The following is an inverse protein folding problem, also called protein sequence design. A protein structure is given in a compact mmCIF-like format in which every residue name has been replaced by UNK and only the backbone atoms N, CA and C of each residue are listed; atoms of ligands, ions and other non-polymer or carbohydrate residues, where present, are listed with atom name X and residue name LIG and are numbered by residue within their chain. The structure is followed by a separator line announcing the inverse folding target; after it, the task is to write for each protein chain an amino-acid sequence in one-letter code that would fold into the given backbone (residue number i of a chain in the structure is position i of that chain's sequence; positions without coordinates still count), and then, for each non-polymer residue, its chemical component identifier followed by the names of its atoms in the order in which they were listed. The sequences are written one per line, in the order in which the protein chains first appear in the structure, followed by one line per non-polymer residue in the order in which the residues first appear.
data_IF_291926771595
#
_entry.id   IF_291926771595
#
_cell.length_a   1.000
_cell.length_b   1.000
_cell.length_c   1.000
_cell.angle_alpha   90.00
_cell.angle_beta   90.00
_cell.angle_gamma   90.00
#
_symmetry.space_group_name_H-M   'P 1'
#
loop_
_entity.id
_entity.type
_entity.pdbx_description
1 polymer ?
#
# COMPACT_ATOMS: atom_id res chain seq x y z
N UNK A 1 -11.81 -5.06 13.49
CA UNK A 1 -11.19 -4.58 12.76
C UNK A 1 -10.00 -3.96 13.43
N UNK A 2 -8.44 -4.10 13.39
CA UNK A 2 -7.82 -3.19 13.66
C UNK A 2 -7.50 -1.78 13.46
N UNK A 3 -7.67 -0.95 14.35
CA UNK A 3 -6.98 0.58 14.25
C UNK A 3 -5.72 0.48 14.26
N UNK A 4 -5.08 1.92 13.22
CA UNK A 4 -3.52 1.91 12.92
C UNK A 4 -3.05 1.67 13.75
N UNK A 5 -3.10 2.30 14.95
CA UNK A 5 -2.27 1.82 16.49
C UNK A 5 -1.99 0.06 16.62
N UNK A 6 -2.95 -0.55 16.89
CA UNK A 6 -3.27 -1.86 16.51
C UNK A 6 -2.36 -2.53 15.84
N UNK A 7 -2.78 -2.35 14.50
CA UNK A 7 -2.14 -2.59 13.17
C UNK A 7 -0.37 -2.45 13.69
N UNK A 8 0.31 -1.62 13.93
CA UNK A 8 2.00 -1.03 14.20
C UNK A 8 2.02 -1.15 15.47
N UNK A 9 1.22 -1.86 16.39
CA UNK A 9 1.69 -3.02 17.61
C UNK A 9 2.40 -4.45 17.38
N UNK A 10 1.62 -4.81 16.35
CA UNK A 10 1.99 -6.31 15.69
C UNK A 10 3.33 -6.85 15.18
N UNK A 11 3.97 -7.99 15.74
CA UNK A 11 5.59 -7.84 15.20
C UNK A 11 5.06 -7.74 13.63
N UNK A 12 6.26 -7.62 12.54
CA UNK A 12 6.14 -7.76 11.16
C UNK A 12 5.86 -8.93 10.21
N UNK A 13 5.97 -10.08 11.00
CA UNK A 13 5.42 -10.93 10.41
C UNK A 13 3.73 -11.30 10.44
N UNK A 14 3.36 -11.46 11.86
CA UNK A 14 2.05 -11.19 11.68
C UNK A 14 1.17 -9.93 11.02
N UNK A 15 1.50 -8.92 10.99
CA UNK A 15 1.52 -7.32 9.78
C UNK A 15 1.59 -7.93 8.32
N UNK A 16 2.21 -8.42 7.86
CA UNK A 16 2.41 -8.92 6.55
C UNK A 16 1.47 -10.20 6.56
N UNK A 17 0.82 -11.29 7.15
CA UNK A 17 0.08 -12.18 7.60
C UNK A 17 -0.76 -11.77 7.21
N UNK A 18 -1.39 -10.66 7.70
CA UNK A 18 -2.91 -9.65 8.07
C UNK A 18 -3.03 -9.29 6.65
N UNK A 19 -2.02 -8.34 6.13
CA UNK A 19 -2.05 -7.85 4.56
C UNK A 19 -2.47 -9.09 3.64
N UNK A 20 -1.64 -9.75 3.80
CA UNK A 20 -1.93 -11.40 2.80
C UNK A 20 -3.07 -12.09 2.82
N UNK A 21 -4.03 -11.95 4.39
CA UNK A 21 -4.93 -12.64 4.41
C UNK A 21 -5.90 -11.71 4.09
N UNK A 22 -6.32 -10.56 4.24
CA UNK A 22 -7.30 -9.35 4.31
C UNK A 22 -6.91 -8.50 3.41
N UNK A 23 -5.77 -8.20 2.71
CA UNK A 23 -5.20 -7.06 1.69
C UNK A 23 -5.89 -7.24 0.39
N UNK A 24 -6.47 -6.17 0.22
CA UNK A 24 -6.85 -6.35 -1.37
C UNK A 24 -5.64 -5.33 -2.23
N UNK A 25 -4.99 -5.93 -3.03
CA UNK A 25 -4.37 -4.81 -3.45
C UNK A 25 -4.89 -3.85 -4.31
N UNK A 26 -4.26 -2.60 -4.61
CA UNK A 26 -4.93 -1.43 -5.47
C UNK A 26 -4.19 -1.08 -6.25
N UNK A 27 -2.85 -1.07 -5.96
CA UNK A 27 -1.94 -0.06 -7.08
C UNK A 27 -0.37 -0.08 -6.80
N UNK A 28 0.05 -0.43 -7.80
CA UNK A 28 1.92 0.19 -7.31
C UNK A 28 2.37 1.11 -8.21
N UNK A 29 3.67 1.66 -7.23
CA UNK A 29 4.27 2.73 -8.29
C UNK A 29 5.75 2.60 -8.16
N UNK A 30 6.78 3.05 -8.99
CA UNK A 30 8.51 2.70 -8.86
C UNK A 30 8.18 3.45 -7.29
N UNK A 31 9.44 2.54 -7.17
CA UNK A 31 10.47 3.31 -6.01
C UNK A 31 11.74 3.75 -6.01
N UNK A 32 11.86 4.94 -5.92
CA UNK A 32 13.16 5.87 -6.30
C UNK A 32 14.38 4.73 -5.90
N UNK A 33 14.69 4.07 -7.35
CA UNK A 33 15.74 3.12 -7.17
C UNK A 33 15.13 2.19 -7.88
N UNK A 34 15.50 1.32 -7.52
CA UNK A 34 15.07 -0.29 -7.85
C UNK A 34 14.05 -0.81 -6.99
N UNK A 35 12.74 -1.55 -7.73
CA UNK A 35 11.92 -1.95 -7.00
C UNK A 35 10.25 -1.07 -7.11
N UNK A 36 9.16 -1.67 -6.65
CA UNK A 36 7.94 -1.40 -6.40
C UNK A 36 7.50 -1.39 -5.13
N UNK A 37 6.44 -0.29 -5.27
CA UNK A 37 5.88 -0.02 -3.85
C UNK A 37 4.82 -0.36 -4.09
N UNK A 38 4.02 -1.39 -3.97
CA UNK A 38 2.68 -2.17 -3.66
C UNK A 38 1.80 -1.45 -2.21
N UNK A 39 0.69 -0.99 -2.98
CA UNK A 39 -0.37 -0.47 -1.79
C UNK A 39 -1.57 -1.62 -1.92
N UNK A 40 -1.85 -2.18 -0.59
CA UNK A 40 -2.72 -2.68 -0.15
C UNK A 40 -3.77 -2.23 0.71
N UNK A 41 -5.10 -2.33 0.56
CA UNK A 41 -6.12 -1.90 1.53
C UNK A 41 -6.77 -2.86 2.20
N UNK A 42 -6.26 -2.87 3.47
CA UNK A 42 -7.18 -3.65 4.48
C UNK A 42 -7.92 -3.69 5.50
N UNK A 43 -9.16 -3.42 5.18
CA UNK A 43 -10.21 -3.03 5.68
C UNK A 43 -10.43 -1.50 5.68
N UNK A 44 -9.72 -0.82 6.90
CA UNK A 44 -10.34 0.83 7.06
C UNK A 44 -8.89 1.36 7.06
N UNK A 45 -7.67 0.40 6.42
CA UNK A 45 -6.24 0.89 6.60
C UNK A 45 -5.71 0.81 4.95
N UNK A 46 -5.05 1.83 4.69
CA UNK A 46 -3.74 1.65 3.80
C UNK A 46 -2.50 1.04 3.92
N UNK A 47 -1.63 -0.02 3.33
CA UNK A 47 -0.02 -0.34 3.58
C UNK A 47 0.37 -0.52 2.10
N UNK A 48 1.70 0.24 2.55
CA UNK A 48 2.38 0.15 1.37
C UNK A 48 3.79 -0.43 1.68
N UNK A 49 3.56 -1.68 1.09
CA UNK A 49 5.21 -2.55 0.99
C UNK A 49 5.68 -2.42 -0.27
N UNK A 50 7.13 -1.91 0.32
CA UNK A 50 8.55 -1.96 -1.00
C UNK A 50 8.91 -3.25 -1.25
N UNK A 51 8.82 -3.84 -1.99
CA UNK A 51 9.55 -4.83 -3.07
C UNK A 51 10.77 -4.37 -3.70
N UNK A 52 11.86 -4.38 -3.12
CA UNK A 52 13.33 -4.42 -3.82
C UNK A 52 13.17 -5.69 -4.79
N UNK A 53 12.56 -6.85 -4.52
CA UNK A 53 12.56 -7.77 -5.54
C UNK A 53 11.78 -8.88 -4.73
N UNK A 54 11.17 -9.62 -6.08
CA UNK A 54 10.24 -10.97 -5.55
C UNK A 54 9.83 -11.33 -3.74
N UNK A 55 11.57 -11.56 -3.44
CA UNK A 55 11.86 -11.78 -2.32
C UNK A 55 11.91 -11.13 -1.08
N UNK A 56 12.75 -9.90 -1.48
CA UNK A 56 12.82 -8.79 -0.33
C UNK A 56 11.84 -7.76 -0.23
N UNK A 57 11.07 -7.69 0.41
CA UNK A 57 9.97 -6.71 0.75
C UNK A 57 9.76 -6.07 2.39
N UNK A 58 9.39 -5.33 2.66
CA UNK A 58 9.55 -4.31 3.45
C UNK A 58 8.30 -3.30 4.02
N UNK A 59 7.39 -3.86 5.25
CA UNK A 59 6.55 -2.70 5.24
C UNK A 59 6.95 -1.16 5.17
N UNK A 60 6.54 -0.49 4.44
CA UNK A 60 6.68 1.10 4.45
C UNK A 60 6.43 1.69 5.76
N UNK A 61 4.83 1.51 5.49
CA UNK A 61 3.85 2.22 6.68
C UNK A 61 2.52 1.68 6.11
N UNK A 62 1.59 1.78 7.23
CA UNK A 62 0.03 1.49 7.45
C UNK A 62 0.09 3.08 7.42
N UNK A 63 -1.59 3.61 6.77
CA UNK A 63 -2.25 5.09 7.34
C UNK A 63 -3.49 4.70 6.54
N UNK A 64 -4.24 5.59 7.04
CA UNK A 64 -5.72 5.73 6.82
C UNK A 64 -5.86 7.16 5.85
N UNK A 65 -5.05 7.82 6.23
CA UNK A 65 -5.11 9.44 5.37
C UNK A 65 -5.19 9.28 3.84
N UNK A 66 -6.24 9.65 3.49
CA UNK A 66 -6.13 9.81 1.72
C UNK A 66 -5.35 10.53 1.29
N UNK A 67 -4.19 11.63 2.02
CA UNK A 67 -3.20 12.56 1.29
C UNK A 67 -2.04 11.50 1.03
N UNK A 68 -1.77 10.47 1.49
CA UNK A 68 -0.78 9.47 1.17
C UNK A 68 -1.31 8.58 -0.04
N UNK A 69 -2.36 8.89 -0.65
CA UNK A 69 -2.96 8.33 -1.53
C UNK A 69 -2.35 9.03 -2.91
N UNK A 70 -2.38 10.48 -3.05
CA UNK A 70 -1.98 10.83 -3.89
C UNK A 70 -1.05 10.64 -5.07
N UNK A 71 0.61 9.69 -4.74
CA UNK A 71 1.23 9.05 -5.63
C UNK A 71 0.88 8.12 -6.50
N UNK A 72 0.22 7.87 -6.49
CA UNK A 72 -0.88 6.90 -7.02
C UNK A 72 -2.05 7.12 -7.70
N UNK A 73 -2.56 8.09 -6.97
CA UNK A 73 -3.62 8.94 -8.04
C UNK A 73 -3.05 9.10 -9.49
N UNK A 74 -1.75 10.48 -8.82
CA UNK A 74 -1.08 10.98 -10.55
C UNK A 74 -0.51 10.24 -11.13
N UNK A 75 -0.68 8.47 -10.68
CA UNK A 75 -0.03 7.96 -12.04
C UNK A 75 -1.82 7.88 -13.17
N UNK A 76 -2.65 8.05 -12.29
CA UNK A 76 -4.29 7.53 -13.10
C UNK A 76 -3.98 9.05 -14.09
N UNK A 77 -3.83 8.44 -15.38
CA UNK A 77 -3.85 9.49 -16.63
C UNK A 77 -5.58 9.71 -16.45
N UNK A 78 -6.16 10.38 -15.77
CA UNK A 78 -8.04 10.85 -15.84
C UNK A 78 -7.98 12.04 -17.17
N UNK A 79 -7.02 11.95 -17.84
CA UNK A 79 -7.57 12.36 -19.14
C UNK A 79 -7.93 11.77 -20.31
N UNK A 80 -8.14 10.54 -19.88
CA UNK A 80 -8.00 9.91 -21.28
C UNK A 80 -10.22 9.35 -20.59
N UNK A 81 -10.25 10.02 -19.08
CA UNK A 81 -11.84 9.68 -18.59
C UNK A 81 -12.68 10.63 -18.64
N UNK A 82 -12.35 11.74 -19.19
CA UNK A 82 -12.99 13.20 -18.97
C UNK A 82 -13.19 13.09 -20.73
N UNK A 83 -14.20 11.80 -21.67
CA UNK A 83 -14.40 12.79 -23.09
C UNK A 83 -15.74 13.03 -23.20
N UNK A 84 -16.08 14.33 -23.76
CA UNK A 84 -17.24 15.25 -24.02
C UNK A 84 -18.55 14.61 -24.53
#
# INVERSE_FOLDING_TARGET
MPFLEDFNQLPPAAQLLYIWEHGYYLAARPAEGTGLVKLYQTGALFVEIHFKNPSDFEILRAFHDPVHLQPYLDQIDLNGLLRP
#
